data_IF_377627211329
#
_entry.id   IF_377627211329
#
_cell.length_a   1.000
_cell.length_b   1.000
_cell.length_c   1.000
_cell.angle_alpha   90.00
_cell.angle_beta   90.00
_cell.angle_gamma   90.00
#
_symmetry.space_group_name_H-M   'P 1'
#
loop_
_entity.id
_entity.type
_entity.pdbx_description
1 polymer ?
#
# COMPACT_ATOMS: atom_id res chain seq x y z
N UNK A 1 24.92 12.11 -27.28
CA UNK A 1 24.28 12.66 -28.30
C UNK A 1 22.74 11.71 -28.35
N UNK A 2 21.80 13.02 -27.69
CA UNK A 2 20.43 13.05 -27.93
C UNK A 2 19.88 13.94 -27.06
N UNK A 3 20.23 15.10 -27.95
CA UNK A 3 18.97 16.51 -27.37
C UNK A 3 18.46 17.39 -28.20
N UNK A 4 18.39 16.20 -29.54
CA UNK A 4 17.26 16.78 -30.50
C UNK A 4 15.76 16.19 -30.60
N UNK A 5 15.13 15.70 -29.71
CA UNK A 5 14.01 15.35 -29.34
C UNK A 5 13.26 16.14 -28.16
N UNK A 6 13.54 17.07 -27.95
CA UNK A 6 12.74 17.95 -26.98
C UNK A 6 12.01 19.32 -28.14
N UNK A 7 12.28 19.84 -28.85
CA UNK A 7 11.94 20.77 -29.80
C UNK A 7 10.74 20.57 -30.34
N UNK A 8 10.30 19.12 -30.57
CA UNK A 8 9.12 19.08 -30.83
C UNK A 8 7.37 18.97 -30.68
N UNK A 9 7.61 19.26 -29.40
CA UNK A 9 6.19 18.97 -28.40
C UNK A 9 5.59 20.44 -27.90
N UNK A 10 5.91 21.59 -28.67
CA UNK A 10 5.45 22.41 -28.17
C UNK A 10 3.70 22.87 -28.80
N UNK A 11 3.48 22.10 -29.46
CA UNK A 11 2.19 22.83 -30.64
C UNK A 11 1.60 21.37 -30.55
N UNK A 12 1.09 20.27 -29.40
CA UNK A 12 -0.11 19.33 -29.56
C UNK A 12 -1.16 19.72 -28.75
N UNK A 13 -2.24 20.03 -29.34
CA UNK A 13 -3.76 20.33 -28.27
C UNK A 13 -3.88 19.15 -27.32
N UNK A 14 -3.93 20.07 -26.50
CA UNK A 14 -4.05 19.34 -25.22
C UNK A 14 -5.24 17.92 -24.87
N UNK A 15 -5.31 17.48 -25.89
CA UNK A 15 -6.18 15.72 -25.28
C UNK A 15 -5.41 14.40 -26.24
N UNK A 16 -4.76 14.46 -24.44
CA UNK A 16 -4.34 12.41 -24.46
C UNK A 16 -2.88 13.06 -24.25
N UNK A 17 -2.52 14.25 -23.25
CA UNK A 17 -0.92 14.10 -23.07
C UNK A 17 -0.91 12.57 -22.29
N UNK A 18 -0.34 11.25 -22.43
CA UNK A 18 0.04 10.33 -21.38
C UNK A 18 1.26 10.72 -20.53
N UNK A 19 -0.03 10.51 -19.65
CA UNK A 19 1.05 11.12 -18.09
C UNK A 19 2.61 10.08 -18.36
N UNK A 20 3.45 11.01 -18.63
CA UNK A 20 4.97 10.25 -18.36
C UNK A 20 4.79 9.78 -17.08
N UNK A 21 5.26 8.59 -16.77
CA UNK A 21 5.10 8.36 -15.54
C UNK A 21 6.65 8.71 -15.17
N UNK A 22 6.42 9.86 -13.99
CA UNK A 22 7.64 10.04 -13.82
C UNK A 22 8.33 9.18 -13.07
N UNK A 23 9.77 9.24 -13.50
CA UNK A 23 10.78 7.95 -12.98
C UNK A 23 10.87 7.39 -11.07
N UNK A 24 10.32 6.14 -11.37
CA UNK A 24 9.65 5.57 -10.05
C UNK A 24 10.51 6.03 -9.26
N UNK A 25 10.84 6.83 -8.00
CA UNK A 25 11.75 6.83 -6.56
C UNK A 25 11.74 5.35 -6.10
N UNK A 26 13.01 5.09 -6.26
CA UNK A 26 13.20 3.59 -5.68
C UNK A 26 13.08 3.58 -4.06
N UNK A 27 12.15 2.65 -3.95
CA UNK A 27 11.54 2.34 -3.06
C UNK A 27 12.44 1.52 -1.86
N UNK A 28 12.80 2.15 -0.72
CA UNK A 28 13.92 1.50 0.37
C UNK A 28 13.10 0.34 0.81
N UNK A 29 14.35 -1.08 0.08
CA UNK A 29 14.14 -2.22 0.57
C UNK A 29 14.00 -2.53 1.78
N UNK A 30 14.82 -1.85 2.91
CA UNK A 30 15.46 -2.31 4.07
C UNK A 30 14.97 -0.90 5.19
N UNK A 31 14.50 -0.92 6.80
CA UNK A 31 14.80 -0.13 6.93
C UNK A 31 15.87 0.77 7.34
N UNK A 32 17.36 0.22 7.46
CA UNK A 32 18.05 0.66 6.94
C UNK A 32 18.83 1.74 5.76
N UNK A 33 18.08 1.35 4.69
CA UNK A 33 17.59 2.16 3.43
C UNK A 33 16.93 3.30 4.01
N UNK A 34 16.05 2.92 4.28
CA UNK A 34 14.95 3.76 4.45
C UNK A 34 15.43 5.19 5.44
N UNK A 35 16.32 4.80 6.74
CA UNK A 35 16.40 5.44 7.59
C UNK A 35 18.10 6.72 6.30
N UNK A 36 18.78 5.90 6.04
CA UNK A 36 19.52 6.68 5.14
C UNK A 36 19.44 7.88 4.28
N UNK A 37 18.30 7.76 3.72
CA UNK A 37 17.66 8.30 2.88
C UNK A 37 16.90 9.84 3.65
N UNK A 38 16.00 9.54 4.74
CA UNK A 38 15.14 10.24 5.52
C UNK A 38 14.55 9.96 6.56
N UNK A 39 15.35 9.58 7.85
CA UNK A 39 14.89 8.69 8.77
C UNK A 39 13.68 9.48 9.43
N UNK A 40 13.65 10.81 9.70
CA UNK A 40 12.71 11.86 10.56
C UNK A 40 11.48 11.53 10.00
N UNK A 41 11.15 12.01 8.38
CA UNK A 41 9.64 11.50 7.71
C UNK A 41 9.79 9.88 7.97
N UNK A 42 10.73 8.99 7.46
CA UNK A 42 10.12 7.82 7.78
C UNK A 42 9.65 7.05 9.24
N UNK A 43 10.60 7.56 10.56
CA UNK A 43 10.14 7.38 11.76
C UNK A 43 8.75 7.80 11.82
N UNK A 44 8.47 8.81 11.49
CA UNK A 44 6.73 10.03 11.75
C UNK A 44 6.01 9.20 10.78
N UNK A 45 6.17 8.36 9.51
CA UNK A 45 5.18 7.66 8.87
C UNK A 45 5.08 6.05 9.66
N UNK A 46 6.19 5.44 10.19
CA UNK A 46 6.15 4.25 11.22
C UNK A 46 5.18 4.55 12.18
N UNK A 47 5.36 6.08 12.68
CA UNK A 47 4.24 6.09 13.86
C UNK A 47 3.36 5.83 13.73
N UNK A 48 2.75 7.44 12.20
CA UNK A 48 0.97 7.15 11.80
C UNK A 48 0.99 5.61 11.50
N UNK A 49 1.48 4.72 11.02
CA UNK A 49 1.35 3.33 10.81
C UNK A 49 0.73 2.63 12.20
N UNK A 50 1.88 2.27 12.90
CA UNK A 50 1.40 2.16 14.01
C UNK A 50 0.10 2.14 15.26
N UNK A 51 -0.31 3.78 15.07
CA UNK A 51 -1.44 4.37 15.69
C UNK A 51 -2.12 4.25 15.07
N UNK A 52 -2.50 3.94 13.44
CA UNK A 52 -3.70 3.37 12.39
C UNK A 52 -3.77 1.83 12.98
N UNK A 53 -3.27 1.13 13.39
CA UNK A 53 -3.45 -0.15 13.91
C UNK A 53 -3.70 -0.72 15.24
N UNK A 54 -3.54 0.72 16.10
CA UNK A 54 -3.83 0.27 16.87
C UNK A 54 -5.51 1.03 17.09
N UNK A 55 -5.43 2.17 16.58
CA UNK A 55 -6.99 2.85 16.61
C UNK A 55 -7.69 1.70 15.96
N UNK A 56 -7.37 0.89 14.80
CA UNK A 56 -8.80 0.10 14.29
C UNK A 56 -8.79 -1.66 15.07
N UNK A 57 -7.84 -1.22 16.31
CA UNK A 57 -8.09 -2.69 17.31
C UNK A 57 -7.21 -3.85 16.40
N UNK A 58 -6.41 -3.86 15.75
CA UNK A 58 -6.01 -4.25 14.75
C UNK A 58 -4.94 -5.75 15.22
N UNK A 59 -4.55 -5.37 16.49
CA UNK A 59 -3.60 -6.14 17.72
C UNK A 59 -3.54 -5.58 18.77
N UNK A 60 -3.22 -6.68 19.93
CA UNK A 60 -3.33 -6.20 21.19
C UNK A 60 -1.67 -6.34 21.88
N UNK A 61 -1.35 -5.49 22.35
CA UNK A 61 -0.11 -5.78 23.31
C UNK A 61 -0.09 -6.54 24.50
N UNK A 62 0.67 -7.75 24.41
CA UNK A 62 0.60 -8.62 25.21
C UNK A 62 2.24 -9.23 26.23
N UNK A 63 2.06 -9.31 26.95
CA UNK A 63 3.08 -9.49 27.73
C UNK A 63 4.08 -10.86 27.34
N UNK A 64 5.01 -11.41 27.39
CA UNK A 64 5.29 -12.06 26.77
C UNK A 64 5.21 -13.81 27.39
N UNK A 65 5.06 -13.21 29.22
CA UNK A 65 4.83 -14.46 29.78
C UNK A 65 3.54 -15.16 29.36
N UNK A 66 2.36 -14.03 28.87
CA UNK A 66 1.11 -14.67 28.75
C UNK A 66 1.02 -15.28 26.89
N UNK A 67 2.06 -15.64 26.52
CA UNK A 67 2.03 -15.73 24.98
C UNK A 67 1.78 -17.65 25.29
N UNK A 68 1.17 -18.84 24.75
CA UNK A 68 1.00 -19.96 25.09
C UNK A 68 2.19 -20.29 24.60
N UNK A 69 2.71 -21.36 25.12
CA UNK A 69 4.35 -21.85 24.72
C UNK A 69 4.57 -22.53 23.56
N UNK A 70 3.18 -23.24 23.24
CA UNK A 70 3.24 -24.15 21.83
C UNK A 70 2.73 -22.81 20.46
N UNK A 71 2.93 -22.26 21.01
CA UNK A 71 2.69 -20.77 19.55
C UNK A 71 4.11 -20.35 19.17
N UNK A 72 4.09 -20.37 17.89
CA UNK A 72 5.30 -20.02 17.45
C UNK A 72 5.29 -18.19 17.01
N UNK A 73 6.62 -17.38 17.59
CA UNK A 73 6.20 -15.92 17.54
C UNK A 73 6.48 -15.75 15.78
N UNK A 74 5.53 -14.85 15.31
CA UNK A 74 6.20 -14.86 14.00
C UNK A 74 6.42 -13.34 13.65
N UNK A 75 7.70 -13.19 12.86
CA UNK A 75 8.14 -11.99 12.24
C UNK A 75 7.70 -10.82 11.81
N UNK A 76 7.46 -9.74 12.02
CA UNK A 76 7.48 -8.74 11.84
C UNK A 76 8.14 -7.99 10.73
N UNK A 77 7.60 -7.76 9.41
CA UNK A 77 8.28 -6.89 8.39
C UNK A 77 7.67 -5.44 7.85
N UNK A 78 8.64 -4.44 8.03
CA UNK A 78 8.65 -3.43 7.07
C UNK A 78 8.72 -3.19 6.13
N UNK A 79 7.49 -2.62 5.68
CA UNK A 79 7.24 -2.38 3.93
C UNK A 79 7.65 -0.66 4.08
N UNK A 80 8.44 -0.22 2.85
CA UNK A 80 8.89 0.93 2.94
C UNK A 80 8.05 1.32 1.40
N UNK A 81 7.35 2.30 0.82
CA UNK A 81 6.91 2.85 -0.56
C UNK A 81 7.02 3.96 -0.84
N UNK A 82 7.69 4.72 -1.35
CA UNK A 82 7.64 6.62 -2.07
C UNK A 82 6.02 6.29 -2.70
N UNK A 83 5.18 7.22 -2.64
CA UNK A 83 4.07 7.55 -3.47
C UNK A 83 4.39 8.35 -4.57
N UNK A 84 3.93 8.33 -5.60
CA UNK A 84 3.94 9.32 -6.56
C UNK A 84 4.04 10.97 -6.87
N UNK A 85 3.05 10.98 -5.41
CA UNK A 85 3.08 12.49 -4.84
C UNK A 85 4.31 12.86 -3.67
N UNK A 86 5.17 11.99 -3.85
CA UNK A 86 6.28 12.27 -2.78
C UNK A 86 6.04 11.85 -1.43
N UNK A 87 4.79 11.17 -1.08
CA UNK A 87 4.65 10.85 0.17
C UNK A 87 5.19 9.60 0.45
N UNK A 88 6.19 10.10 1.99
CA UNK A 88 6.63 8.36 2.60
C UNK A 88 5.36 7.37 2.81
N UNK A 89 5.46 6.00 2.47
CA UNK A 89 4.25 5.26 3.33
C UNK A 89 5.10 4.33 4.16
N UNK A 90 5.03 3.79 5.08
CA UNK A 90 5.40 2.34 5.37
C UNK A 90 4.57 1.28 5.92
N UNK A 91 4.27 0.09 6.00
CA UNK A 91 3.72 -0.43 6.35
C UNK A 91 3.86 -1.93 7.16
N UNK A 92 3.11 -1.95 8.51
CA UNK A 92 3.76 -2.90 9.38
C UNK A 92 3.20 -4.15 8.85
N UNK A 93 3.92 -5.49 8.03
CA UNK A 93 3.19 -5.97 7.38
C UNK A 93 3.39 -7.82 8.22
N UNK A 94 3.10 -9.04 8.43
CA UNK A 94 3.62 -10.45 9.43
C UNK A 94 3.82 -11.25 8.23
N UNK A 95 5.35 -11.69 8.71
CA UNK A 95 5.44 -12.59 7.14
C UNK A 95 4.82 -13.95 7.17
N UNK A 96 4.04 -13.65 6.21
CA UNK A 96 3.13 -14.69 6.13
C UNK A 96 3.26 -16.41 5.35
N UNK A 97 5.06 -16.35 5.15
CA UNK A 97 5.46 -17.71 4.89
C UNK A 97 5.85 -18.08 6.54
N UNK A 98 5.22 -17.54 7.88
CA UNK A 98 5.60 -18.09 8.76
C UNK A 98 4.19 -18.52 9.50
N UNK A 99 3.36 -18.25 8.92
CA UNK A 99 1.71 -18.59 9.45
C UNK A 99 1.73 -20.10 8.75
N UNK A 100 0.67 -20.54 9.60
CA UNK A 100 0.09 -21.36 9.50
C UNK A 100 -1.02 -22.07 9.25
N UNK A 101 -1.45 -22.64 7.77
CA UNK A 101 -3.35 -22.55 7.50
C UNK A 101 -3.57 -23.46 8.80
N UNK A 102 -4.99 -23.20 9.54
CA UNK A 102 -5.82 -23.95 9.90
C UNK A 102 -5.47 -23.18 12.13
N UNK A 103 -4.61 -23.00 11.83
CA UNK A 103 -3.89 -22.31 12.97
C UNK A 103 -3.98 -20.96 13.25
N UNK A 104 -3.14 -19.98 12.41
CA UNK A 104 -3.20 -18.73 12.36
C UNK A 104 -4.10 -18.14 11.03
N UNK A 105 -4.54 -18.69 10.22
CA UNK A 105 -5.34 -18.48 9.35
C UNK A 105 -6.33 -19.35 8.57
N UNK A 106 -7.57 -19.28 8.47
CA UNK A 106 -8.34 -20.07 8.04
C UNK A 106 -8.62 -19.85 6.31
N UNK A 107 -8.88 -18.72 5.95
CA UNK A 107 -9.11 -18.34 4.37
C UNK A 107 -8.28 -17.19 3.98
N UNK A 108 -7.57 -17.34 2.60
CA UNK A 108 -6.69 -16.59 2.02
C UNK A 108 -7.39 -16.10 0.72
N UNK A 109 -8.64 -16.18 0.44
CA UNK A 109 -9.60 -15.63 -0.56
C UNK A 109 -10.40 -14.82 -0.08
N UNK A 110 -10.31 -13.53 -0.38
CA UNK A 110 -11.72 -12.96 -0.54
C UNK A 110 -12.22 -12.12 -1.44
N UNK A 111 -13.52 -12.59 -2.45
CA UNK A 111 -14.10 -12.01 -3.59
C UNK A 111 -14.29 -10.74 -2.92
N UNK A 112 -13.19 -10.26 -4.40
CA UNK A 112 -13.22 -8.88 -4.84
C UNK A 112 -14.05 -8.73 -5.80
N UNK A 113 -14.95 -7.58 -6.22
CA UNK A 113 -15.52 -7.15 -7.58
C UNK A 113 -14.93 -7.27 -8.41
N UNK A 114 -15.13 -7.70 -9.81
CA UNK A 114 -13.68 -7.21 -11.11
C UNK A 114 -14.14 -5.48 -11.46
N UNK A 115 -12.90 -5.18 -11.51
CA UNK A 115 -13.40 -3.58 -11.76
C UNK A 115 -14.37 -3.42 -13.15
N UNK A 116 -14.60 -4.06 -14.21
CA UNK A 116 -15.24 -3.71 -15.33
C UNK A 116 -16.73 -4.50 -14.55
N UNK A 117 -16.72 -4.79 -13.69
CA UNK A 117 -18.45 -5.34 -13.40
C UNK A 117 -18.61 -3.94 -12.24
N UNK A 118 -17.47 -3.47 -11.53
CA UNK A 118 -18.06 -2.65 -10.70
C UNK A 118 -18.53 -0.88 -11.60
N UNK A 119 -17.82 -0.78 -12.85
CA UNK A 119 -17.54 0.51 -13.69
C UNK A 119 -19.01 0.18 -14.54
N UNK A 120 -19.32 -1.07 -14.89
CA UNK A 120 -20.94 -1.42 -15.63
C UNK A 120 -21.95 -0.66 -14.65
N UNK A 121 -21.96 -1.43 -13.25
CA UNK A 121 -23.21 -0.83 -12.80
C UNK A 121 -23.38 0.04 -12.37
N UNK A 122 -22.30 0.48 -12.05
CA UNK A 122 -21.86 2.37 -11.79
C UNK A 122 -23.01 2.89 -12.64
N UNK A 123 -22.49 2.89 -14.18
CA UNK A 123 -23.22 3.24 -15.27
C UNK A 123 -24.51 2.92 -14.79
N UNK A 124 -24.85 1.54 -14.88
CA UNK A 124 -26.44 1.84 -14.77
C UNK A 124 -27.18 2.30 -13.73
N UNK A 125 -26.44 2.33 -12.90
CA UNK A 125 -26.99 3.27 -11.41
C UNK A 125 -27.14 4.28 -12.13
N UNK A 126 -26.39 4.86 -12.34
CA UNK A 126 -26.12 6.58 -13.31
C UNK A 126 -27.39 6.91 -14.28
N UNK A 127 -27.63 5.75 -15.21
CA UNK A 127 -28.67 5.68 -16.13
C UNK A 127 -30.07 5.78 -15.59
N UNK A 128 -30.41 5.07 -14.49
CA UNK A 128 -31.47 4.62 -13.43
C UNK A 128 -31.72 5.55 -12.68
N UNK A 129 -31.16 6.34 -12.32
CA UNK A 129 -30.91 7.09 -10.87
C UNK A 129 -31.09 6.70 -9.50
N UNK A 130 -30.19 5.55 -9.53
CA UNK A 130 -30.40 4.50 -8.20
C UNK A 130 -29.03 4.31 -7.16
N UNK A 131 -29.37 4.91 -6.26
CA UNK A 131 -28.30 5.31 -5.28
C UNK A 131 -27.85 4.02 -4.62
N UNK A 132 -26.48 4.05 -4.88
CA UNK A 132 -25.66 3.01 -4.33
C UNK A 132 -25.43 3.15 -2.91
N UNK A 133 -25.34 2.03 -2.05
CA UNK A 133 -25.19 2.43 -0.69
C UNK A 133 -23.82 1.74 -0.45
N UNK A 134 -22.97 2.04 0.70
CA UNK A 134 -21.66 1.55 0.87
C UNK A 134 -22.15 0.36 2.03
#
# INVERSE_FOLDING_TARGET
>A
MCVAALACMADLPDHGVACLAKPSQIDPKTQKEAYASDEANWRASEGKEIQNQLDNGSWEIIERHKVPYNRKLIKLIWVYKVKRDGRLKSRLCVQGCQQIQGIDYDQTHCATMRGDSLRLLSAVCAKLDFRMRR
#
